data_IF_282656432548
#
_entry.id   IF_282656432548
#
_cell.length_a   1.000
_cell.length_b   1.000
_cell.length_c   1.000
_cell.angle_alpha   90.00
_cell.angle_beta   90.00
_cell.angle_gamma   90.00
#
_symmetry.space_group_name_H-M   'P 1'
#
loop_
_entity.id
_entity.type
_entity.pdbx_description
1 polymer ?
#
# COMPACT_ATOMS: atom_id res chain seq x y z
N UNK A 1 12.28 19.21 14.42
CA UNK A 1 12.87 18.25 13.99
C UNK A 1 14.63 18.01 14.94
N UNK A 2 14.85 16.75 15.54
CA UNK A 2 16.16 16.75 16.14
C UNK A 2 17.19 16.31 15.30
N UNK A 3 18.07 16.35 15.60
CA UNK A 3 19.46 16.08 14.89
C UNK A 3 19.90 14.11 14.87
N UNK A 4 18.37 13.47 16.11
CA UNK A 4 18.44 12.29 15.88
C UNK A 4 17.30 11.69 14.73
N UNK A 5 16.29 12.51 14.68
CA UNK A 5 15.48 12.75 13.77
C UNK A 5 15.67 12.38 12.01
N UNK A 6 16.80 13.53 12.23
CA UNK A 6 17.30 14.05 10.88
C UNK A 6 18.17 12.64 10.61
N UNK A 7 18.84 12.17 11.74
CA UNK A 7 19.78 11.01 11.06
C UNK A 7 19.04 9.31 10.80
N UNK A 8 17.68 8.99 12.03
CA UNK A 8 16.79 8.24 11.67
C UNK A 8 16.42 8.28 10.50
N UNK A 9 15.95 9.56 9.73
CA UNK A 9 14.98 9.78 8.52
C UNK A 9 16.03 9.23 7.21
N UNK A 10 17.13 9.53 7.52
CA UNK A 10 18.70 9.85 6.07
C UNK A 10 18.71 7.81 6.51
N UNK A 11 18.86 7.54 7.43
CA UNK A 11 19.25 5.86 7.16
C UNK A 11 18.14 4.74 6.35
N UNK A 12 16.76 5.27 6.78
CA UNK A 12 15.75 5.01 6.42
C UNK A 12 15.73 5.06 4.89
N UNK A 13 16.06 6.43 4.60
CA UNK A 13 15.96 6.88 2.96
C UNK A 13 16.75 5.63 2.42
N UNK A 14 18.03 5.54 2.91
CA UNK A 14 19.31 4.81 2.21
C UNK A 14 18.82 3.02 1.96
N UNK A 15 18.02 3.12 3.52
CA UNK A 15 17.72 1.53 3.51
C UNK A 15 16.06 1.46 2.52
N UNK A 16 15.65 1.99 2.35
CA UNK A 16 14.30 2.79 1.08
C UNK A 16 14.71 1.80 -0.03
N UNK A 17 15.57 2.83 -0.52
CA UNK A 17 16.50 2.79 -1.70
C UNK A 17 16.93 1.57 -1.87
N UNK A 18 17.72 1.15 -1.21
CA UNK A 18 18.27 -0.53 -1.34
C UNK A 18 17.32 -1.43 -1.27
N UNK A 19 16.01 -1.19 -0.60
CA UNK A 19 14.88 -2.27 -0.63
C UNK A 19 13.98 -2.16 -2.21
N UNK A 20 13.79 -0.91 -2.62
CA UNK A 20 13.03 -0.83 -4.15
C UNK A 20 13.81 -1.15 -5.15
N UNK A 21 15.05 -1.36 -4.65
CA UNK A 21 16.41 -1.51 -6.22
C UNK A 21 16.61 -3.41 -5.93
N UNK A 22 16.65 -4.13 -4.53
CA UNK A 22 16.68 -4.99 -4.64
C UNK A 22 16.04 -5.86 -3.54
N UNK A 23 15.83 -6.73 -3.72
CA UNK A 23 14.79 -7.50 -2.61
C UNK A 23 15.15 -7.23 -1.38
N UNK A 24 14.18 -7.48 -0.37
CA UNK A 24 14.44 -6.93 1.10
C UNK A 24 15.17 -8.55 1.29
N UNK A 25 15.20 -9.43 1.27
CA UNK A 25 15.66 -11.03 1.46
C UNK A 25 17.11 -10.40 1.39
N UNK A 26 17.22 -9.66 0.36
CA UNK A 26 19.02 -9.66 -0.34
C UNK A 26 19.88 -9.09 0.53
N UNK A 27 19.20 -7.80 0.70
CA UNK A 27 19.95 -6.41 1.45
C UNK A 27 20.14 -6.93 2.72
N UNK A 28 21.58 -6.47 3.01
CA UNK A 28 21.80 -6.53 4.67
C UNK A 28 22.06 -5.44 5.73
N UNK A 29 22.23 -5.54 6.53
CA UNK A 29 22.99 -4.51 7.13
C UNK A 29 23.91 -3.54 6.73
N UNK A 30 24.63 -4.64 6.81
CA UNK A 30 26.57 -3.60 6.02
C UNK A 30 25.99 -3.47 4.79
N UNK A 31 24.92 -3.15 3.92
CA UNK A 31 24.79 -3.11 2.52
C UNK A 31 24.07 -1.21 2.92
N UNK A 32 23.17 -1.71 3.87
CA UNK A 32 22.96 -0.43 4.57
C UNK A 32 23.94 0.50 4.97
N UNK A 33 24.41 0.21 6.21
CA UNK A 33 25.58 0.81 6.49
C UNK A 33 26.60 1.01 5.44
N UNK A 34 27.22 0.54 4.46
CA UNK A 34 28.07 1.08 3.26
C UNK A 34 27.28 2.32 2.70
N UNK A 35 26.00 2.45 2.43
CA UNK A 35 25.41 3.25 1.41
C UNK A 35 24.88 4.91 1.89
N UNK A 36 24.98 4.53 3.81
CA UNK A 36 24.81 5.07 4.93
C UNK A 36 26.22 6.32 5.10
N UNK A 37 26.58 5.19 4.66
CA UNK A 37 28.39 5.52 5.44
C UNK A 37 28.81 5.68 6.71
N UNK A 38 28.00 4.68 6.90
CA UNK A 38 27.91 4.52 9.00
C UNK A 38 28.68 3.28 8.98
N UNK A 39 29.13 2.99 10.58
CA UNK A 39 29.21 1.44 10.71
C UNK A 39 27.72 0.71 11.30
N UNK A 40 27.77 -0.29 11.36
CA UNK A 40 26.90 -1.41 11.32
C UNK A 40 26.21 -1.16 12.69
N UNK A 41 26.92 -1.13 14.15
CA UNK A 41 26.95 -0.62 14.83
C UNK A 41 25.46 0.38 15.26
N UNK A 42 26.03 1.51 14.25
CA UNK A 42 25.02 2.62 14.40
C UNK A 42 23.97 2.69 13.71
N UNK A 43 23.38 1.62 12.93
CA UNK A 43 22.04 0.91 12.52
C UNK A 43 21.26 0.39 13.61
N UNK A 44 21.97 -0.71 14.07
CA UNK A 44 21.80 -1.05 15.19
C UNK A 44 21.55 -0.49 16.55
N UNK A 45 22.22 0.45 16.73
CA UNK A 45 21.89 1.50 17.89
C UNK A 45 20.64 2.31 17.69
N UNK A 46 20.27 2.90 16.53
CA UNK A 46 18.95 3.48 16.18
C UNK A 46 17.81 2.61 15.98
N UNK A 47 17.91 0.94 15.39
CA UNK A 47 16.77 0.42 15.32
C UNK A 47 16.41 -1.14 15.34
N UNK A 48 17.82 -1.72 16.27
CA UNK A 48 17.89 -2.88 16.64
C UNK A 48 17.89 -4.05 15.96
N UNK A 49 16.82 -4.49 14.85
CA UNK A 49 17.02 -5.43 14.26
C UNK A 49 17.03 -4.58 12.79
N UNK A 50 16.72 -5.37 11.64
CA UNK A 50 17.08 -5.25 10.03
C UNK A 50 15.37 -5.05 9.92
N UNK A 51 14.63 -6.01 10.24
CA UNK A 51 12.86 -6.29 10.49
C UNK A 51 12.18 -4.49 10.75
N UNK A 52 12.79 -3.96 12.34
CA UNK A 52 12.82 -2.74 12.32
C UNK A 52 12.77 -1.53 10.99
N UNK A 53 14.05 -1.70 10.59
CA UNK A 53 14.57 -0.90 9.38
C UNK A 53 13.13 -0.98 8.03
N UNK A 54 13.09 -2.20 8.38
CA UNK A 54 12.00 -2.44 7.05
C UNK A 54 10.69 -2.29 7.27
N UNK A 55 10.27 -2.30 8.05
CA UNK A 55 8.99 -1.53 8.57
C UNK A 55 8.98 0.46 8.55
N UNK A 56 10.14 0.68 8.81
CA UNK A 56 10.07 2.16 9.12
C UNK A 56 10.03 2.56 7.46
N UNK A 57 10.64 1.47 6.76
CA UNK A 57 10.69 1.75 5.05
C UNK A 57 9.35 1.89 4.80
N UNK A 58 8.50 0.48 5.04
CA UNK A 58 7.08 0.49 4.62
C UNK A 58 6.20 1.44 5.12
N UNK A 59 6.42 2.06 5.91
CA UNK A 59 5.98 3.06 6.65
C UNK A 59 6.64 4.75 5.72
N UNK A 60 7.57 4.96 5.38
CA UNK A 60 8.02 5.98 4.78
C UNK A 60 7.45 5.87 3.45
N UNK A 61 7.28 4.88 2.40
CA UNK A 61 6.80 4.25 0.90
C UNK A 61 5.63 4.25 1.32
N UNK A 62 4.88 3.95 2.41
CA UNK A 62 3.26 4.12 1.87
C UNK A 62 2.66 5.72 2.37
N UNK A 63 3.51 6.16 2.97
CA UNK A 63 3.67 7.77 3.61
C UNK A 63 3.41 9.11 1.91
N UNK A 64 4.31 8.58 1.32
CA UNK A 64 4.55 8.52 -0.33
C UNK A 64 3.56 8.58 -1.06
N UNK A 65 2.96 7.57 -1.30
CA UNK A 65 1.69 6.68 -1.88
C UNK A 65 0.30 7.22 -1.14
N UNK A 66 0.38 7.69 0.05
CA UNK A 66 -0.76 8.46 0.46
C UNK A 66 -1.25 9.38 0.03
N UNK A 67 0.09 10.28 0.01
CA UNK A 67 0.08 11.29 -0.27
C UNK A 67 -0.40 11.98 -1.37
N UNK A 68 -0.02 11.12 -2.40
CA UNK A 68 -0.24 11.13 -3.88
C UNK A 68 -1.48 10.71 -4.60
N UNK A 69 -1.90 9.90 -4.02
CA UNK A 69 -2.81 9.04 -4.81
C UNK A 69 -4.09 9.02 -4.12
N UNK A 70 -4.53 8.90 -2.53
CA UNK A 70 -5.02 8.30 -1.76
C UNK A 70 -6.15 10.12 -1.71
N UNK A 71 -6.04 11.06 -2.39
CA UNK A 71 -6.74 12.39 -2.37
C UNK A 71 -8.53 12.61 -2.94
N UNK A 72 -8.97 11.43 -1.56
CA UNK A 72 -10.45 11.39 -1.59
C UNK A 72 -11.65 13.03 -1.78
N UNK A 73 -10.85 14.03 -1.51
CA UNK A 73 -10.94 15.53 -1.37
C UNK A 73 -11.67 16.19 -2.87
N UNK A 74 -11.15 15.17 -3.95
CA UNK A 74 -11.51 15.10 -5.25
C UNK A 74 -13.09 15.23 -5.71
N UNK A 75 -13.61 13.72 -4.94
CA UNK A 75 -14.84 13.57 -5.34
C UNK A 75 -16.22 14.71 -4.67
N UNK A 76 -16.57 14.68 -5.44
CA UNK A 76 -17.75 15.94 -5.52
C UNK A 76 -19.51 15.02 -4.33
N UNK A 77 -19.30 14.02 -4.56
CA UNK A 77 -20.24 13.06 -3.88
C UNK A 77 -19.65 11.54 -3.01
N UNK A 78 -20.49 10.59 -2.50
CA UNK A 78 -19.87 9.92 -1.34
C UNK A 78 -19.17 8.42 -3.03
N UNK A 79 -19.96 8.43 -3.53
CA UNK A 79 -19.61 7.90 -4.82
C UNK A 79 -18.26 8.15 -5.91
N UNK A 80 -18.24 9.16 -5.57
CA UNK A 80 -16.80 9.47 -6.42
C UNK A 80 -15.94 9.75 -5.69
N UNK A 81 -15.75 9.95 -4.27
CA UNK A 81 -15.33 9.31 -3.46
C UNK A 81 -14.53 8.20 -2.81
N UNK A 82 -15.56 6.85 -3.10
CA UNK A 82 -14.87 5.67 -3.61
C UNK A 82 -13.91 5.14 -4.63
N UNK A 83 -15.02 5.91 -5.62
CA UNK A 83 -14.57 6.12 -7.33
C UNK A 83 -12.66 5.87 -7.34
N UNK A 84 -12.78 7.34 -6.78
CA UNK A 84 -11.02 7.57 -6.34
C UNK A 84 -10.14 6.82 -5.52
N UNK A 85 -11.09 6.32 -4.72
CA UNK A 85 -10.12 5.60 -3.43
C UNK A 85 -9.90 4.14 -4.59
N UNK A 86 -10.50 3.27 -4.77
CA UNK A 86 -10.84 2.26 -5.96
C UNK A 86 -9.33 2.73 -7.31
N UNK A 87 -9.79 3.46 -7.56
CA UNK A 87 -8.92 4.23 -9.23
C UNK A 87 -7.36 4.27 -8.27
N UNK A 88 -6.96 4.74 -7.03
CA UNK A 88 -5.92 4.94 -6.73
C UNK A 88 -4.94 3.91 -6.65
N UNK A 89 -5.54 2.45 -6.62
CA UNK A 89 -4.77 1.16 -6.77
C UNK A 89 -4.15 1.15 -8.16
N UNK A 90 -5.44 1.55 -8.86
CA UNK A 90 -4.44 1.17 -10.65
C UNK A 90 -3.49 2.53 -10.79
N UNK A 91 -3.70 3.61 -10.35
CA UNK A 91 -2.84 4.87 -10.62
C UNK A 91 -1.51 4.43 -9.83
N UNK A 92 -1.53 4.05 -8.96
CA UNK A 92 0.07 3.30 -8.08
C UNK A 92 0.40 2.16 -8.77
N UNK A 93 -0.22 1.17 -9.28
CA UNK A 93 0.13 0.40 -10.23
C UNK A 93 0.87 0.76 -11.22
N UNK A 94 0.13 1.88 -11.73
CA UNK A 94 1.05 2.34 -13.14
C UNK A 94 2.22 3.24 -12.66
N UNK A 95 1.90 3.81 -12.03
CA UNK A 95 3.19 5.04 -11.45
C UNK A 95 4.47 4.73 -10.30
N UNK A 96 3.81 3.15 -10.10
CA UNK A 96 5.51 2.76 -9.03
C UNK A 96 4.74 1.65 -8.89
N UNK A 97 5.01 0.45 -9.49
CA UNK A 97 4.60 -0.92 -9.49
C UNK A 97 5.71 -1.73 -8.52
N UNK A 98 6.87 -1.24 -8.27
CA UNK A 98 7.85 -1.33 -7.36
C UNK A 98 7.41 -1.43 -5.92
N UNK A 99 6.38 -0.25 -6.13
CA UNK A 99 5.25 -0.59 -4.73
C UNK A 99 4.88 -2.33 -4.37
N UNK A 100 4.37 -2.22 -5.18
CA UNK A 100 3.75 -3.78 -5.03
C UNK A 100 4.35 -4.67 -5.07
N UNK A 101 5.34 -4.93 -5.41
CA UNK A 101 6.86 -5.60 -5.16
C UNK A 101 7.37 -5.11 -4.01
N UNK A 102 7.75 -4.58 -3.37
CA UNK A 102 7.85 -4.17 -2.06
C UNK A 102 6.90 -4.80 -0.94
N UNK A 103 5.75 -4.78 -1.38
CA UNK A 103 4.61 -5.10 -0.33
C UNK A 103 4.45 -6.48 -0.46
N UNK A 104 4.58 -7.17 -1.29
CA UNK A 104 4.41 -8.39 -1.38
C UNK A 104 5.73 -9.68 -0.44
N UNK A 105 7.14 -8.31 -0.86
CA UNK A 105 8.37 -8.72 -0.11
C UNK A 105 7.67 -8.70 1.56
N UNK A 106 7.25 -7.80 1.67
CA UNK A 106 7.13 -7.01 3.14
C UNK A 106 6.39 -7.79 4.21
N UNK A 107 5.09 -8.54 3.43
CA UNK A 107 4.26 -9.72 3.74
C UNK A 107 4.99 -11.03 4.21
N UNK A 108 6.03 -11.66 3.10
CA UNK A 108 6.49 -12.64 3.67
C UNK A 108 7.76 -12.41 4.57
N UNK A 109 8.04 -11.08 4.72
CA UNK A 109 9.37 -11.05 5.42
C UNK A 109 8.91 -10.63 7.16
N UNK A 110 8.25 -9.82 6.98
CA UNK A 110 7.25 -9.37 8.56
C UNK A 110 6.68 -10.39 9.11
N UNK A 111 7.06 -11.65 10.02
CA UNK A 111 7.16 -12.28 10.31
C UNK A 111 5.66 -11.63 11.59
N UNK A 112 4.34 -12.08 12.12
CA UNK A 112 3.07 -11.96 12.32
C UNK A 112 3.08 -11.88 14.03
N UNK A 113 3.90 -12.52 14.20
CA UNK A 113 4.42 -12.86 15.66
C UNK A 113 4.92 -11.77 16.51
N UNK A 114 5.05 -11.09 15.99
CA UNK A 114 5.82 -9.55 16.73
C UNK A 114 4.94 -8.51 16.63
N UNK A 115 3.91 -7.73 17.06
CA UNK A 115 3.06 -7.06 16.15
C UNK A 115 3.05 -5.98 17.05
N UNK A 116 4.02 -5.68 17.87
CA UNK A 116 4.62 -4.59 18.23
C UNK A 116 5.57 -3.68 17.16
N UNK A 117 5.59 -4.28 16.32
CA UNK A 117 6.78 -3.60 15.36
C UNK A 117 5.73 -3.16 14.42
N UNK A 118 4.42 -3.88 14.11
CA UNK A 118 4.05 -3.55 12.77
C UNK A 118 2.98 -3.07 13.08
N UNK A 119 2.51 -2.16 14.41
CA UNK A 119 1.58 -1.28 14.83
C UNK A 119 1.39 -0.06 14.63
N UNK A 120 2.81 0.87 13.74
CA UNK A 120 2.57 2.08 13.64
C UNK A 120 2.44 2.09 11.94
N UNK A 121 2.69 0.65 11.60
CA UNK A 121 2.11 0.51 9.76
C UNK A 121 0.61 0.09 9.75
N UNK A 122 0.00 -0.74 11.00
CA UNK A 122 -1.34 -1.15 10.83
C UNK A 122 -2.09 0.19 11.23
N UNK A 123 -2.04 1.50 12.03
CA UNK A 123 -2.30 2.22 12.15
C UNK A 123 -2.01 3.23 11.28
N UNK A 124 -1.92 3.07 10.26
CA UNK A 124 -1.43 4.41 8.68
C UNK A 124 -2.49 3.39 8.30
N UNK A 125 -2.60 2.40 8.13
CA UNK A 125 -3.39 1.18 6.78
C UNK A 125 -5.12 2.00 7.30
N UNK A 126 -5.39 1.50 9.01
CA UNK A 126 -6.61 1.98 9.68
C UNK A 126 -7.17 3.29 9.32
N UNK A 127 -6.31 4.47 9.21
CA UNK A 127 -6.98 5.85 8.09
C UNK A 127 -7.61 5.56 6.67
N UNK A 128 -7.14 4.65 6.13
CA UNK A 128 -8.02 4.41 4.84
C UNK A 128 -9.25 3.45 4.74
N UNK A 129 -9.60 2.68 6.15
CA UNK A 129 -10.46 2.18 6.54
C UNK A 129 -12.06 3.61 6.84
N UNK A 130 -11.27 4.64 7.75
CA UNK A 130 -12.34 5.81 8.10
C UNK A 130 -12.37 6.50 7.31
N UNK A 131 -11.41 6.83 6.09
CA UNK A 131 -12.30 7.50 4.66
C UNK A 131 -12.84 6.63 3.89
N UNK A 132 -12.78 5.36 3.97
CA UNK A 132 -13.47 4.89 3.04
C UNK A 132 -15.24 5.14 3.92
N UNK A 133 -14.76 4.39 5.09
CA UNK A 133 -16.63 4.92 5.46
C UNK A 133 -17.04 6.24 5.79
N UNK A 134 -16.26 7.00 6.18
CA UNK A 134 -17.04 8.35 5.65
C UNK A 134 -17.58 8.67 4.22
N UNK A 135 -17.05 8.44 3.41
CA UNK A 135 -17.51 8.06 1.91
C UNK A 135 -18.20 7.43 1.24
N UNK A 136 -18.13 6.37 2.07
CA UNK A 136 -19.84 5.65 2.13
C UNK A 136 -20.91 6.24 2.78
N UNK A 137 -20.66 6.15 4.20
CA UNK A 137 -21.57 6.83 4.60
C UNK A 137 -22.12 8.70 4.14
N UNK A 138 -20.96 9.25 3.37
CA UNK A 138 -21.63 9.97 2.63
C UNK A 138 -22.79 9.94 1.17
N UNK A 139 -22.50 9.02 0.83
CA UNK A 139 -22.89 8.43 -0.54
C UNK A 139 -24.47 7.64 -0.31
N UNK A 140 -24.41 7.18 1.43
CA UNK A 140 -25.93 7.01 1.48
C UNK A 140 -26.93 7.95 1.73
N UNK A 141 -26.28 9.24 2.19
CA UNK A 141 -26.88 10.52 2.52
C UNK A 141 -27.47 11.37 1.05
N UNK A 142 -26.65 11.01 -0.03
CA UNK A 142 -26.27 12.10 -1.19
C UNK A 142 -27.17 10.66 -1.95
N UNK A 143 -27.75 9.54 -1.66
CA UNK A 143 -28.20 8.74 -2.22
C UNK A 143 -26.83 8.15 -3.69
N UNK A 144 -25.67 8.37 -3.81
CA UNK A 144 -25.19 8.08 -4.86
C UNK A 144 -24.72 6.90 -4.51
N UNK A 145 -24.67 6.04 -3.47
CA UNK A 145 -24.13 4.91 -3.13
C UNK A 145 -25.45 3.95 -3.02
N UNK A 146 -25.06 2.68 -3.55
CA UNK A 146 -26.22 1.59 -3.33
C UNK A 146 -25.84 0.68 -1.72
N UNK A 147 -26.94 0.72 -0.53
CA UNK A 147 -26.72 0.17 0.68
C UNK A 147 -26.20 -1.57 0.49
N UNK A 148 -24.41 -1.60 1.13
CA UNK A 148 -24.43 -2.90 1.12
C UNK A 148 -24.64 -3.51 2.46
N UNK A 149 -25.03 -4.99 2.79
CA UNK A 149 -25.51 -5.31 3.24
C UNK A 149 -24.31 -5.44 4.78
N UNK A 150 -23.40 -5.86 4.47
CA UNK A 150 -22.29 -5.53 5.16
C UNK A 150 -20.78 -4.92 4.41
N UNK A 151 -20.77 -3.64 4.72
CA UNK A 151 -20.10 -2.83 4.12
C UNK A 151 -18.46 -3.08 5.20
N UNK A 152 -18.27 -3.40 6.09
CA UNK A 152 -16.64 -4.02 6.65
C UNK A 152 -16.29 -5.15 6.02
N UNK A 153 -17.03 -5.89 5.90
CA UNK A 153 -16.57 -7.66 4.68
C UNK A 153 -16.69 -6.78 3.29
N UNK A 154 -17.32 -5.68 2.60
CA UNK A 154 -17.00 -5.62 1.48
C UNK A 154 -15.82 -4.82 1.46
N UNK A 155 -15.50 -3.98 2.29
CA UNK A 155 -14.58 -3.33 2.25
C UNK A 155 -13.30 -3.97 2.35
N UNK A 156 -12.77 -5.10 3.07
CA UNK A 156 -11.64 -6.11 3.33
C UNK A 156 -11.70 -7.02 2.44
N UNK A 157 -12.76 -7.62 1.67
CA UNK A 157 -13.18 -8.45 0.49
C UNK A 157 -12.57 -7.62 -0.60
N UNK A 158 -12.57 -6.45 -0.91
CA UNK A 158 -12.53 -5.49 -2.11
C UNK A 158 -11.08 -5.10 -2.11
N UNK A 159 -11.02 -4.75 -1.10
CA UNK A 159 -9.59 -3.80 -0.89
C UNK A 159 -8.22 -4.74 -1.24
N UNK A 160 -8.25 -6.15 -0.79
CA UNK A 160 -7.93 -7.03 -0.56
C UNK A 160 -7.83 -8.04 -1.89
N UNK A 161 -8.75 -8.12 -2.18
CA UNK A 161 -9.01 -9.13 -3.91
C UNK A 161 -7.86 -7.87 -4.59
N UNK A 162 -7.74 -6.24 -4.52
CA UNK A 162 -7.11 -5.38 -5.64
C UNK A 162 -5.59 -5.58 -5.36
N UNK A 163 -5.68 -5.56 -4.04
CA UNK A 163 -3.78 -5.74 -3.57
C UNK A 163 -3.33 -6.48 -4.19
N UNK A 164 -3.84 -8.14 -3.12
CA UNK A 164 -3.43 -9.22 -4.14
C UNK A 164 -3.33 -9.19 -5.47
N UNK A 165 -4.61 -9.02 -6.53
CA UNK A 165 -3.70 -8.67 -7.60
C UNK A 165 -3.32 -8.31 -8.15
N UNK A 166 -2.68 -6.64 -7.45
CA UNK A 166 -1.38 -5.79 -8.18
C UNK A 166 -0.49 -6.18 -7.62
N UNK A 167 -0.20 -6.84 -6.56
CA UNK A 167 1.33 -7.17 -6.00
C UNK A 167 1.36 -8.50 -6.85
N UNK A 168 0.58 -9.44 -7.06
CA UNK A 168 0.69 -10.38 -8.47
C UNK A 168 1.03 -10.42 -9.90
N UNK A 169 0.49 -9.25 -10.56
CA UNK A 169 0.74 -8.35 -11.77
C UNK A 169 1.89 -7.62 -11.68
N UNK A 170 2.58 -7.09 -10.35
CA UNK A 170 3.66 -6.38 -10.78
C UNK A 170 4.77 -7.51 -11.00
N UNK A 171 4.95 -8.39 -10.10
CA UNK A 171 6.00 -8.93 -11.02
C UNK A 171 5.62 -9.57 -12.58
N UNK A 172 7.30 -9.42 -13.04
CA UNK A 172 7.47 -9.88 -14.42
C UNK A 172 7.39 -11.38 -14.59
N UNK A 173 7.58 -12.24 -14.08
CA UNK A 173 7.80 -13.57 -13.94
C UNK A 173 6.08 -14.17 -13.96
N UNK A 174 5.68 -14.95 -14.93
CA UNK A 174 5.05 -15.98 -15.20
C UNK A 174 4.31 -16.33 -13.97
N UNK A 175 2.75 -16.03 -13.94
CA UNK A 175 1.79 -16.26 -13.14
C UNK A 175 0.94 -17.61 -13.66
N UNK A 176 1.57 -18.80 -13.08
CA UNK A 176 0.90 -19.72 -13.93
C UNK A 176 -0.62 -19.51 -13.82
N UNK A 177 -1.46 -19.93 -15.17
CA UNK A 177 -2.77 -19.44 -15.60
C UNK A 177 -2.77 -18.44 -16.08
N UNK A 178 -1.93 -16.96 -15.77
CA UNK A 178 -2.09 -15.95 -16.60
C UNK A 178 -2.18 -15.95 -18.64
N UNK A 179 -3.53 -15.50 -18.86
CA UNK A 179 -3.46 -14.84 -20.37
C UNK A 179 -2.73 -14.29 -20.79
N UNK A 180 -1.41 -14.77 -21.71
CA UNK A 180 -0.72 -13.58 -21.96
C UNK A 180 -1.77 -12.47 -23.42
N UNK A 181 -3.10 -13.05 -23.65
CA UNK A 181 -3.71 -12.33 -24.43
C UNK A 181 -3.60 -10.98 -23.76
N UNK A 182 -4.19 -11.14 -22.38
CA UNK A 182 -5.03 -9.70 -21.53
C UNK A 182 -3.92 -9.18 -21.00
N UNK A 183 -3.83 -7.87 -21.48
CA UNK A 183 -2.85 -7.14 -20.49
C UNK A 183 -3.69 -7.05 -19.27
N UNK A 184 -1.93 -7.12 -17.64
CA UNK A 184 -2.21 -6.48 -16.99
C UNK A 184 -2.78 -5.69 -16.29
N UNK A 185 -2.86 -4.38 -16.63
CA UNK A 185 -3.76 -3.27 -16.46
C UNK A 185 -5.10 -3.36 -16.62
N UNK A 186 -6.00 -4.38 -17.61
CA UNK A 186 -6.66 -4.55 -18.03
C UNK A 186 -7.78 -5.05 -16.67
N UNK A 187 -7.08 -6.07 -16.68
CA UNK A 187 -7.56 -7.31 -15.18
C UNK A 187 -7.53 -5.99 -13.90
N UNK A 188 -6.65 -5.29 -13.71
CA UNK A 188 -6.73 -4.53 -12.32
C UNK A 188 -8.34 -3.15 -12.46
N UNK A 189 -8.21 -2.45 -13.70
CA UNK A 189 -9.56 -1.94 -14.18
C UNK A 189 -10.79 -2.71 -14.29
N UNK A 190 -10.81 -4.06 -14.74
CA UNK A 190 -12.13 -4.77 -14.64
C UNK A 190 -12.30 -5.14 -13.08
N UNK A 191 -11.57 -5.51 -12.63
CA UNK A 191 -12.27 -5.90 -11.07
C UNK A 191 -12.48 -4.30 -10.46
N UNK A 192 -11.59 -3.17 -10.73
CA UNK A 192 -12.25 -2.42 -10.50
C UNK A 192 -13.75 -1.55 -10.87
N UNK A 193 -13.80 -1.52 -12.03
CA UNK A 193 -15.35 -1.29 -12.63
C UNK A 193 -16.17 -2.71 -12.13
N UNK A 194 -16.09 -3.81 -11.76
CA UNK A 194 -17.29 -4.77 -11.18
C UNK A 194 -17.14 -4.11 -9.67
N UNK A 195 -16.50 -3.67 -9.27
CA UNK A 195 -16.75 -3.35 -7.64
C UNK A 195 -17.31 -1.49 -7.61
N UNK A 196 -16.98 -0.94 -8.72
CA UNK A 196 -17.84 0.49 -8.67
C UNK A 196 -19.04 -0.23 -9.18
N UNK A 197 -19.29 -0.95 -9.94
CA UNK A 197 -20.73 -1.15 -10.45
C UNK A 197 -21.47 -1.94 -9.17
N UNK A 198 -21.07 -2.39 -8.48
CA UNK A 198 -21.99 -2.92 -7.15
C UNK A 198 -22.25 -1.96 -5.95
N UNK A 199 -21.39 -0.90 -6.18
CA UNK A 199 -21.60 0.65 -4.92
C UNK A 199 -22.54 1.45 -6.00
N UNK A 200 -22.91 1.27 -7.29
CA UNK A 200 -23.24 2.52 -7.40
C UNK A 200 -25.00 2.74 -7.64
N UNK A 201 -25.48 3.79 -7.16
CA UNK A 201 -27.02 3.06 -7.17
C UNK A 201 -27.56 4.37 -8.17
N UNK A 202 -27.13 4.39 -9.48
CA UNK A 202 -27.66 5.04 -10.41
C UNK A 202 -27.81 4.18 -11.53
N UNK A 203 -27.51 2.74 -11.28
CA UNK A 203 -28.09 1.36 -12.32
C UNK A 203 -29.36 0.11 -12.19
N UNK A 204 -29.99 1.46 -12.13
CA UNK A 204 -31.58 0.55 -11.78
C UNK A 204 -32.14 0.99 -13.06
#
# INVERSE_FOLDING_TARGET
>A
MSLKDVKVNFLVDMATDLFMARSISEVTIKDIAIAAQVGEATIYRYFGSKQNIVVHAAMKIQGIVSKDFFNLEKGKNGFEKLKVFYESYYEIFIKHPDFYKFLSEFDAYVSVEDSSITNPYESAIDSYKNFYMDAYELGLKDGSIRKQNDIEMFYFSTTQALLELAKKLAFKKAVLNQDNRIEKTSELQCLIAIILQSLNNLWV
#
